data_IF_491942466496
#
_entry.id   IF_491942466496
#
_cell.length_a   1.000
_cell.length_b   1.000
_cell.length_c   1.000
_cell.angle_alpha   90.00
_cell.angle_beta   90.00
_cell.angle_gamma   90.00
#
_symmetry.space_group_name_H-M   'P 1'
#
loop_
_entity.id
_entity.type
_entity.pdbx_description
1 polymer ?
#
# COMPACT_ATOMS: atom_id res chain seq x y z
N UNK A 1 -62.88 3.87 -6.53
CA UNK A 1 -61.73 3.51 -6.21
C UNK A 1 -60.98 3.68 -4.76
N UNK A 2 -61.46 2.06 -4.56
CA UNK A 2 -61.12 1.94 -3.13
C UNK A 2 -60.14 1.86 -2.23
N UNK A 3 -60.52 2.52 -0.88
CA UNK A 3 -59.33 3.11 -0.05
C UNK A 3 -58.31 1.93 0.60
N UNK A 4 -59.08 0.95 0.11
CA UNK A 4 -58.31 -0.36 0.87
C UNK A 4 -57.35 -0.56 -0.50
N UNK A 5 -56.96 -0.01 -0.90
CA UNK A 5 -56.22 -0.92 -2.56
C UNK A 5 -55.17 0.39 -2.27
N UNK A 6 -54.97 1.18 -2.01
CA UNK A 6 -54.43 2.52 -1.93
C UNK A 6 -53.04 2.36 -0.47
N UNK A 7 -53.93 1.39 0.93
CA UNK A 7 -52.76 1.18 1.81
C UNK A 7 -52.32 0.21 1.89
N UNK A 8 -53.13 -1.01 0.71
CA UNK A 8 -51.83 -2.06 0.55
C UNK A 8 -50.66 -1.80 -0.38
N UNK A 9 -50.86 -0.73 -1.46
CA UNK A 9 -49.54 -0.19 -2.13
C UNK A 9 -49.01 0.23 -1.47
N UNK A 10 -48.92 1.15 -0.11
CA UNK A 10 -47.68 1.67 0.46
C UNK A 10 -47.49 0.65 1.50
N UNK A 11 -47.77 -0.47 1.84
CA UNK A 11 -47.22 -1.11 2.79
C UNK A 11 -46.29 -1.73 2.16
N UNK A 12 -46.32 -2.30 0.79
CA UNK A 12 -45.48 -3.08 -0.08
C UNK A 12 -44.43 -1.83 -0.71
N UNK A 13 -44.39 -0.55 -0.67
CA UNK A 13 -43.21 0.27 -1.16
C UNK A 13 -42.37 0.60 0.23
N UNK A 14 -42.89 0.23 1.56
CA UNK A 14 -41.96 0.68 2.74
C UNK A 14 -41.19 -0.92 3.03
N UNK A 15 -41.56 -2.10 2.05
CA UNK A 15 -40.82 -2.47 2.69
C UNK A 15 -39.37 -3.25 1.98
N UNK A 16 -39.38 -2.73 0.74
CA UNK A 16 -38.21 -2.79 -0.03
C UNK A 16 -37.09 -1.40 0.47
N UNK A 17 -37.34 -0.88 1.23
CA UNK A 17 -36.38 0.21 1.93
C UNK A 17 -35.60 -0.22 2.78
N UNK A 18 -35.54 -1.61 3.50
CA UNK A 18 -34.72 -1.65 4.54
C UNK A 18 -33.76 -2.95 4.05
N UNK A 19 -33.73 -3.26 2.91
CA UNK A 19 -32.51 -4.19 2.03
C UNK A 19 -31.84 -3.36 1.68
N UNK A 20 -31.14 -1.97 2.11
CA UNK A 20 -30.34 -1.17 1.99
C UNK A 20 -28.60 -1.88 2.97
N UNK A 21 -28.00 -3.11 1.85
CA UNK A 21 -27.04 -3.49 2.56
C UNK A 21 -26.05 -2.81 2.95
N UNK A 22 -25.64 -3.16 4.57
CA UNK A 22 -24.55 -3.14 5.12
C UNK A 22 -23.19 -4.25 4.54
N UNK A 23 -23.01 -3.16 2.70
CA UNK A 23 -21.79 -3.62 2.66
C UNK A 23 -21.01 -3.10 3.64
N UNK A 24 -20.40 -4.46 4.97
CA UNK A 24 -19.01 -3.85 5.14
C UNK A 24 -17.86 -4.23 4.29
N UNK A 25 -17.31 -2.87 4.10
CA UNK A 25 -16.38 -3.03 3.50
C UNK A 25 -14.65 -3.71 4.11
N UNK A 26 -15.34 -5.03 3.61
CA UNK A 26 -14.06 -5.40 4.13
C UNK A 26 -13.06 -5.00 3.20
N UNK A 27 -11.78 -4.73 4.19
CA UNK A 27 -10.91 -4.06 4.29
C UNK A 27 -9.88 -5.11 3.55
N UNK A 28 -10.12 -5.24 2.35
CA UNK A 28 -9.43 -5.77 1.27
C UNK A 28 -7.93 -5.58 1.63
N UNK A 29 -6.84 -6.22 2.09
CA UNK A 29 -5.26 -5.77 2.19
C UNK A 29 -5.21 -5.57 0.86
N UNK A 30 -4.94 -4.02 0.35
CA UNK A 30 -5.30 -3.52 -0.84
C UNK A 30 -3.89 -3.89 -1.46
N UNK A 31 -3.19 -4.81 -2.08
CA UNK A 31 -2.16 -5.17 -2.85
C UNK A 31 -1.95 -3.97 -3.89
N UNK A 32 -0.68 -3.75 -3.05
CA UNK A 32 -0.68 -2.29 -4.17
C UNK A 32 1.39 -2.98 -4.72
N UNK A 33 1.44 -2.20 -5.79
CA UNK A 33 2.29 -2.25 -6.95
C UNK A 33 3.14 -1.46 -7.02
N UNK A 34 3.98 -1.21 -6.71
CA UNK A 34 5.24 -0.18 -6.70
C UNK A 34 6.39 -0.31 -6.72
N UNK A 35 7.72 0.48 -7.43
CA UNK A 35 8.88 -0.18 -7.70
C UNK A 35 9.39 0.36 -6.24
N UNK A 36 10.56 -0.13 -5.58
CA UNK A 36 10.59 0.00 -3.88
C UNK A 36 11.97 -0.08 -3.83
N UNK A 37 12.59 0.08 -2.64
CA UNK A 37 13.75 0.28 -2.18
C UNK A 37 13.20 -1.12 -1.60
N UNK A 38 13.55 -2.26 -1.02
CA UNK A 38 13.32 -3.49 -0.59
C UNK A 38 15.00 -3.96 0.42
N UNK A 39 14.76 -3.96 1.66
CA UNK A 39 15.99 -4.54 2.46
C UNK A 39 15.46 -4.98 3.26
N UNK A 40 16.33 -6.11 3.86
CA UNK A 40 16.21 -7.14 4.81
C UNK A 40 16.01 -6.60 6.48
N UNK A 41 15.94 -5.12 7.01
CA UNK A 41 15.93 -5.13 7.84
C UNK A 41 15.67 -3.37 8.27
N UNK A 42 14.69 -3.03 9.25
CA UNK A 42 14.34 -1.48 9.23
C UNK A 42 15.67 -0.73 9.01
N UNK A 43 16.81 -1.18 10.01
CA UNK A 43 17.79 -0.28 10.46
C UNK A 43 18.83 0.07 8.83
N UNK A 44 18.41 -1.03 7.66
CA UNK A 44 19.46 -1.23 6.67
C UNK A 44 18.58 0.14 5.74
N UNK A 45 16.95 -0.12 5.68
CA UNK A 45 15.92 0.93 5.39
C UNK A 45 16.46 2.41 5.58
N UNK A 46 16.74 2.76 7.13
CA UNK A 46 17.11 3.67 7.62
C UNK A 46 18.43 4.57 7.15
N UNK A 47 19.45 3.35 6.92
CA UNK A 47 21.34 3.23 6.53
C UNK A 47 20.64 3.84 4.49
N UNK A 48 19.95 3.48 4.18
CA UNK A 48 19.43 3.54 2.71
C UNK A 48 19.21 5.16 2.62
N UNK A 49 18.12 5.84 3.29
CA UNK A 49 17.39 6.89 3.49
C UNK A 49 18.56 8.16 4.07
N UNK A 50 19.62 7.39 4.76
CA UNK A 50 20.67 8.60 5.01
C UNK A 50 21.82 8.61 4.22
N UNK A 51 21.93 7.70 3.66
CA UNK A 51 23.54 7.48 2.30
C UNK A 51 22.57 8.20 1.06
N UNK A 52 21.39 8.22 0.75
CA UNK A 52 20.78 9.11 -0.36
C UNK A 52 20.13 10.66 -0.41
N UNK A 53 21.22 11.30 -0.87
CA UNK A 53 20.44 12.59 -0.68
C UNK A 53 18.81 12.94 -1.18
N UNK A 54 18.76 11.95 -2.50
CA UNK A 54 18.11 12.28 -3.33
C UNK A 54 17.24 10.68 -3.42
N UNK A 55 16.28 10.30 -2.42
CA UNK A 55 15.40 9.44 -2.60
C UNK A 55 14.70 8.14 -3.49
N UNK A 56 14.17 9.45 -4.30
CA UNK A 56 12.75 9.00 -5.13
C UNK A 56 14.29 8.71 -6.48
N UNK A 57 15.26 9.53 -6.65
CA UNK A 57 15.90 9.41 -7.61
C UNK A 57 16.77 8.25 -7.80
N UNK A 58 17.32 7.65 -6.52
CA UNK A 58 18.01 6.69 -5.99
C UNK A 58 17.08 5.19 -6.29
N UNK A 59 15.50 5.33 -6.18
CA UNK A 59 14.82 4.25 -6.23
C UNK A 59 14.16 3.82 -7.50
N UNK A 60 14.64 5.07 -8.60
CA UNK A 60 14.08 5.16 -10.18
C UNK A 60 15.48 4.63 -10.85
N UNK A 61 16.53 4.48 -10.23
CA UNK A 61 18.02 4.40 -10.56
C UNK A 61 17.83 2.66 -10.65
N UNK A 62 17.74 1.62 -11.99
CA UNK A 62 17.84 0.23 -11.98
C UNK A 62 19.38 -0.41 -11.41
N UNK A 63 20.04 0.57 -11.46
CA UNK A 63 21.53 0.36 -11.03
C UNK A 63 22.24 0.85 -10.11
N UNK A 64 21.41 1.57 -9.10
CA UNK A 64 21.28 1.95 -7.42
C UNK A 64 21.04 0.53 -6.85
N UNK A 65 21.72 -0.36 -6.88
CA UNK A 65 22.16 -0.68 -5.72
C UNK A 65 23.32 -0.09 -4.80
N UNK A 66 22.70 0.26 -3.40
CA UNK A 66 23.90 1.44 -3.20
C UNK A 66 24.92 0.73 -2.84
N UNK A 67 26.26 1.30 -2.63
CA UNK A 67 27.12 1.16 -2.18
C UNK A 67 27.46 -0.21 -1.17
N UNK A 68 26.39 -0.20 -0.50
CA UNK A 68 26.33 -1.02 1.33
C UNK A 68 25.06 -2.19 0.17
N UNK A 69 25.45 -3.64 0.01
CA UNK A 69 24.64 -4.17 -0.32
C UNK A 69 23.49 -4.52 0.07
N UNK A 70 22.94 -4.13 0.76
CA UNK A 70 21.79 -4.43 1.96
C UNK A 70 20.54 -4.06 1.39
N UNK A 71 20.12 -3.51 0.54
CA UNK A 71 18.61 -2.92 -0.28
C UNK A 71 18.76 -3.49 -1.81
N UNK A 72 18.11 -4.20 -2.29
CA UNK A 72 17.43 -4.25 -3.80
C UNK A 72 16.38 -2.82 -4.12
N UNK A 73 16.41 -2.23 -5.17
CA UNK A 73 15.55 -1.91 -5.77
C UNK A 73 14.71 -2.39 -7.07
N UNK A 74 13.68 -3.10 -7.06
CA UNK A 74 12.72 -3.53 -7.67
C UNK A 74 11.17 -3.64 -7.79
N UNK A 75 10.31 -3.79 -9.21
CA UNK A 75 8.88 -3.20 -9.09
C UNK A 75 8.61 -5.08 -8.29
N UNK A 76 7.44 -4.75 -7.23
CA UNK A 76 6.58 -5.24 -6.48
C UNK A 76 5.11 -5.21 -6.33
N UNK A 77 4.70 -6.53 -6.40
CA UNK A 77 3.49 -6.48 -5.60
C UNK A 77 3.19 -6.72 -3.86
N UNK A 78 3.01 -6.24 -3.23
CA UNK A 78 3.05 -6.01 -1.74
C UNK A 78 1.91 -5.66 -1.09
N UNK A 79 1.87 -5.76 0.71
CA UNK A 79 0.94 -5.49 1.32
C UNK A 79 1.58 -4.70 2.05
N UNK A 80 1.31 -3.58 2.40
CA UNK A 80 1.93 -2.15 3.49
C UNK A 80 1.16 -3.05 5.08
N UNK A 81 2.16 -3.32 5.14
CA UNK A 81 2.14 -3.80 7.03
C UNK A 81 2.54 -2.31 7.87
N UNK A 82 3.28 -2.79 9.26
CA UNK A 82 3.16 -1.73 10.00
C UNK A 82 4.59 -0.42 9.55
N UNK A 83 4.15 0.43 9.70
CA UNK A 83 4.60 1.97 9.55
C UNK A 83 5.63 1.43 11.18
N UNK A 84 6.88 2.12 11.36
CA UNK A 84 8.14 1.94 12.19
C UNK A 84 8.43 3.27 12.47
N UNK A 85 9.56 4.06 11.84
CA UNK A 85 9.92 5.21 12.43
C UNK A 85 10.24 6.07 10.95
N UNK A 86 9.75 6.87 11.09
CA UNK A 86 10.08 8.51 10.48
C UNK A 86 11.87 8.92 9.72
N UNK A 87 12.35 9.13 8.56
CA UNK A 87 13.32 9.68 8.30
C UNK A 87 12.97 10.45 7.75
N UNK A 88 13.64 11.85 7.79
CA UNK A 88 13.77 13.00 7.15
C UNK A 88 14.93 13.26 6.43
N UNK A 89 14.93 13.66 5.43
CA UNK A 89 16.37 13.98 4.45
C UNK A 89 15.27 15.34 3.94
N UNK A 90 16.69 15.72 2.69
CA UNK A 90 16.55 16.59 1.68
C UNK A 90 14.91 16.40 0.54
N UNK A 91 15.13 15.07 0.53
CA UNK A 91 14.04 14.71 -0.40
C UNK A 91 13.01 15.00 -0.12
N UNK A 92 12.49 14.80 1.73
CA UNK A 92 11.55 14.74 2.20
C UNK A 92 11.52 13.78 3.39
N UNK A 93 10.28 13.27 4.06
CA UNK A 93 9.58 12.56 5.36
C UNK A 93 9.28 11.11 4.54
N UNK A 94 10.22 10.10 4.86
CA UNK A 94 9.84 8.79 4.74
C UNK A 94 9.85 8.03 5.72
N UNK A 95 8.10 7.48 5.49
CA UNK A 95 8.25 6.29 6.73
C UNK A 95 8.45 4.92 6.58
N UNK A 96 9.66 4.39 7.22
CA UNK A 96 10.37 3.18 6.95
C UNK A 96 9.17 1.73 7.32
N UNK A 97 8.73 1.47 6.96
CA UNK A 97 7.50 0.38 6.14
C UNK A 97 7.64 -0.84 6.30
N UNK A 98 7.55 -1.92 7.36
CA UNK A 98 7.49 -3.55 7.17
C UNK A 98 6.10 -3.76 6.08
N UNK A 99 6.73 -4.39 4.66
CA UNK A 99 5.96 -4.76 4.00
C UNK A 99 6.01 -6.17 3.61
N UNK A 100 5.14 -6.88 3.06
CA UNK A 100 5.07 -7.99 2.85
C UNK A 100 4.68 -8.50 0.83
N UNK A 101 5.91 -8.76 0.46
CA UNK A 101 6.14 -8.88 -0.88
C UNK A 101 5.22 -10.00 -1.40
N UNK A 102 3.87 -9.64 -1.90
CA UNK A 102 3.76 -11.39 -2.53
C UNK A 102 3.82 -11.72 -4.26
N UNK A 103 4.73 -10.44 -4.66
CA UNK A 103 4.96 -10.78 -6.29
C UNK A 103 5.99 -9.85 -6.49
N UNK A 104 6.65 -9.80 -7.86
CA UNK A 104 7.41 -9.43 -7.94
C UNK A 104 7.19 -9.01 -9.93
N UNK A 105 7.95 -8.19 -10.11
CA UNK A 105 7.57 -7.78 -11.64
C UNK A 105 8.57 -8.49 -12.20
N UNK A 106 8.43 -8.45 -13.52
CA UNK A 106 9.15 -9.27 -14.60
C UNK A 106 8.97 -8.66 -15.98
N UNK A 107 9.78 -9.23 -17.03
CA UNK A 107 9.29 -8.71 -18.40
C UNK A 107 8.17 -8.93 -18.99
N UNK A 108 7.29 -10.12 -18.16
CA UNK A 108 6.25 -10.66 -18.96
C UNK A 108 5.19 -10.61 -17.66
N UNK A 109 5.18 -9.19 -16.65
CA UNK A 109 4.22 -8.98 -15.62
C UNK A 109 4.49 -9.51 -14.80
N UNK A 110 3.67 -9.22 -13.62
CA UNK A 110 3.62 -9.60 -12.23
C UNK A 110 3.64 -10.99 -11.97
N UNK A 111 4.75 -11.70 -11.22
CA UNK A 111 5.06 -12.65 -10.64
C UNK A 111 4.30 -13.21 -9.55
N UNK A 112 3.55 -13.89 -8.89
CA UNK A 112 3.40 -14.46 -8.05
C UNK A 112 4.83 -14.92 -7.15
N UNK A 113 5.01 -15.09 -5.74
CA UNK A 113 5.65 -15.61 -5.41
C UNK A 113 5.50 -15.89 -3.90
N UNK A 114 6.26 -16.77 -3.27
CA UNK A 114 5.91 -17.07 -1.52
C UNK A 114 6.13 -15.69 -0.78
N UNK A 115 5.19 -15.13 0.00
CA UNK A 115 4.93 -14.41 0.52
C UNK A 115 5.84 -13.95 1.84
N UNK A 116 6.81 -13.04 1.55
CA UNK A 116 8.14 -12.26 2.42
C UNK A 116 7.69 -11.38 3.15
N UNK A 117 8.38 -10.91 3.99
CA UNK A 117 7.90 -9.66 5.11
C UNK A 117 9.51 -9.46 5.02
N UNK A 118 9.73 -7.87 4.69
CA UNK A 118 10.94 -6.83 4.31
C UNK A 118 10.34 -5.53 4.97
N UNK A 119 11.31 -4.70 4.55
CA UNK A 119 11.46 -3.01 4.75
C UNK A 119 11.69 -2.52 4.00
N UNK A 120 10.62 -1.27 3.61
CA UNK A 120 10.72 -0.46 2.93
C UNK A 120 10.81 1.16 3.13
N UNK A 121 10.99 2.08 2.46
CA UNK A 121 10.54 3.43 2.50
C UNK A 121 9.62 3.87 1.69
N UNK A 122 8.45 4.46 2.15
CA UNK A 122 6.92 4.86 1.71
C UNK A 122 7.45 6.47 2.37
N UNK A 123 7.39 7.24 1.43
CA UNK A 123 7.10 8.86 1.58
C UNK A 123 5.58 9.01 2.28
N UNK A 124 6.05 9.68 3.35
CA UNK A 124 5.04 10.08 4.45
C UNK A 124 3.79 11.23 4.00
N UNK A 125 2.67 10.51 3.83
CA UNK A 125 1.66 11.19 3.31
C UNK A 125 1.95 12.93 4.36
N UNK A 126 1.92 14.05 3.47
CA UNK A 126 0.94 14.77 4.44
C UNK A 126 0.06 14.95 5.14
N UNK A 127 -0.44 14.82 6.21
CA UNK A 127 -1.60 14.71 6.96
C UNK A 127 -2.05 16.03 6.55
N UNK A 128 -2.93 16.20 5.19
CA UNK A 128 -4.34 17.36 5.57
C UNK A 128 -4.93 17.84 6.68
N UNK A 129 -4.43 18.88 6.89
CA UNK A 129 -4.55 19.68 8.15
C UNK A 129 -6.02 20.45 8.24
#
# INVERSE_FOLDING_TARGET
>A
MNLVAKVIMWIVLSLFAALGAKAENASSQDVQAARLVICGSAEKAQLFAAENQDIQAAMADEKATGASASCLVAGIAYISGRQMERVTNKDGSYNVTEIMIVGVATPYGMLAIEPSVVYTLLKAQEEAA
#
